data_IF_062163984629
#
_entry.id   IF_062163984629
#
_cell.length_a   1.000
_cell.length_b   1.000
_cell.length_c   1.000
_cell.angle_alpha   90.00
_cell.angle_beta   90.00
_cell.angle_gamma   90.00
#
_symmetry.space_group_name_H-M   'P 1'
#
loop_
_entity.id
_entity.type
_entity.pdbx_description
1 polymer ?
#
# COMPACT_ATOMS: atom_id res chain seq x y z
N UNK A 1 -18.58 -69.28 -30.67
CA UNK A 1 -18.21 -67.51 -29.36
C UNK A 1 -19.62 -67.63 -28.45
N UNK A 2 -19.88 -67.52 -27.98
CA UNK A 2 -21.17 -67.46 -27.35
C UNK A 2 -21.25 -66.08 -26.95
N UNK A 3 -22.35 -65.65 -26.76
CA UNK A 3 -23.35 -64.35 -26.75
C UNK A 3 -22.70 -63.69 -25.41
N UNK A 4 -22.54 -64.44 -24.66
CA UNK A 4 -22.69 -64.28 -22.98
C UNK A 4 -20.93 -63.48 -22.83
N UNK A 5 -19.49 -64.03 -23.80
CA UNK A 5 -18.66 -64.02 -24.07
C UNK A 5 -18.27 -62.41 -24.23
N UNK A 6 -18.97 -61.91 -25.23
CA UNK A 6 -19.25 -60.54 -26.22
C UNK A 6 -19.48 -59.57 -24.76
N UNK A 7 -20.93 -59.85 -24.29
CA UNK A 7 -20.91 -58.87 -23.11
C UNK A 7 -20.42 -58.93 -22.16
N UNK A 8 -19.24 -59.52 -21.89
CA UNK A 8 -18.55 -59.52 -20.45
C UNK A 8 -17.34 -58.71 -21.00
N UNK A 9 -16.98 -58.79 -22.34
CA UNK A 9 -15.68 -57.77 -22.80
C UNK A 9 -16.27 -56.36 -22.99
N UNK A 10 -17.16 -56.53 -23.36
CA UNK A 10 -18.17 -55.04 -23.05
C UNK A 10 -17.93 -54.40 -22.13
N UNK A 11 -18.90 -55.24 -20.99
CA UNK A 11 -18.88 -54.53 -19.57
C UNK A 11 -17.28 -54.12 -18.99
N UNK A 12 -16.37 -55.29 -18.98
CA UNK A 12 -14.75 -54.73 -18.94
C UNK A 12 -14.12 -53.86 -19.41
N UNK A 13 -15.11 -53.51 -20.89
CA UNK A 13 -13.95 -52.15 -21.73
C UNK A 13 -14.20 -51.30 -20.84
N UNK A 14 -15.81 -51.41 -20.83
CA UNK A 14 -16.46 -50.14 -20.27
C UNK A 14 -15.95 -49.61 -18.35
N UNK A 15 -15.60 -50.80 -17.67
CA UNK A 15 -15.10 -50.17 -16.44
C UNK A 15 -13.79 -50.45 -16.28
N UNK A 16 -12.91 -50.65 -17.63
CA UNK A 16 -11.84 -50.17 -17.94
C UNK A 16 -11.28 -48.83 -18.17
N UNK A 17 -12.51 -48.14 -19.13
CA UNK A 17 -12.92 -46.75 -19.55
C UNK A 17 -13.32 -45.88 -18.35
N UNK A 18 -14.24 -46.24 -17.72
CA UNK A 18 -14.29 -45.38 -16.45
C UNK A 18 -13.73 -45.34 -15.27
N UNK A 19 -12.75 -46.64 -15.12
CA UNK A 19 -11.19 -46.01 -14.40
C UNK A 19 -10.21 -44.87 -14.82
N UNK A 20 -10.04 -45.18 -16.28
CA UNK A 20 -9.26 -44.67 -16.81
C UNK A 20 -10.09 -43.12 -16.97
N UNK A 21 -10.98 -42.55 -16.92
CA UNK A 21 -11.76 -41.29 -16.63
C UNK A 21 -11.82 -40.60 -15.44
N UNK A 22 -12.13 -41.64 -14.66
CA UNK A 22 -11.86 -41.22 -12.86
C UNK A 22 -10.62 -40.76 -12.74
N UNK A 23 -9.18 -41.91 -13.35
CA UNK A 23 -7.80 -41.07 -13.07
C UNK A 23 -7.25 -39.59 -13.34
N UNK A 24 -7.97 -39.72 -14.50
CA UNK A 24 -7.64 -38.19 -15.56
C UNK A 24 -8.06 -37.03 -14.32
N UNK A 25 -9.56 -37.01 -14.11
CA UNK A 25 -10.48 -36.25 -13.45
C UNK A 25 -9.81 -35.97 -11.81
N UNK A 26 -9.11 -37.11 -11.43
CA UNK A 26 -8.75 -36.91 -10.16
C UNK A 26 -6.78 -36.03 -10.41
N UNK A 27 -6.45 -36.12 -11.54
CA UNK A 27 -5.38 -35.65 -11.76
C UNK A 27 -5.23 -34.01 -12.12
N UNK A 28 -6.38 -34.13 -12.86
CA UNK A 28 -7.14 -32.38 -12.91
C UNK A 28 -7.45 -31.50 -11.65
N UNK A 29 -7.67 -32.44 -11.23
CA UNK A 29 -8.42 -31.88 -9.60
C UNK A 29 -6.90 -31.42 -8.44
N UNK A 30 -6.41 -32.28 -8.61
CA UNK A 30 -5.19 -32.22 -8.35
C UNK A 30 -4.15 -30.66 -8.52
N UNK A 31 -4.38 -30.31 -9.55
CA UNK A 31 -4.13 -28.88 -9.72
C UNK A 31 -4.63 -27.95 -9.27
N UNK A 32 -6.24 -28.13 -9.25
CA UNK A 32 -7.05 -26.58 -8.37
C UNK A 32 -6.10 -26.28 -7.26
N UNK A 33 -5.98 -27.66 -6.10
CA UNK A 33 -5.88 -27.10 -4.80
C UNK A 33 -4.42 -26.88 -4.86
N UNK A 34 -3.36 -26.48 -5.14
CA UNK A 34 -2.40 -25.72 -5.11
C UNK A 34 -2.79 -24.44 -5.82
N UNK A 35 -3.67 -24.45 -7.15
CA UNK A 35 -4.53 -23.09 -7.70
C UNK A 35 -4.79 -22.29 -6.62
N UNK A 36 -5.75 -22.64 -5.74
CA UNK A 36 -6.71 -21.95 -4.65
C UNK A 36 -5.52 -21.63 -3.47
N UNK A 37 -4.69 -22.00 -3.11
CA UNK A 37 -3.65 -22.04 -1.81
C UNK A 37 -3.09 -20.68 -2.80
N UNK A 38 -2.53 -20.75 -3.74
CA UNK A 38 -1.63 -19.81 -4.58
C UNK A 38 -2.38 -18.63 -4.55
N UNK A 39 -3.90 -18.67 -4.84
CA UNK A 39 -4.92 -17.16 -5.28
C UNK A 39 -4.79 -16.86 -3.36
N UNK A 40 -4.68 -17.59 -2.51
CA UNK A 40 -5.05 -17.16 -0.86
C UNK A 40 -3.69 -16.38 -0.63
N UNK A 41 -2.61 -17.00 -0.85
CA UNK A 41 -1.48 -16.60 -0.50
C UNK A 41 -1.09 -15.45 -1.32
N UNK A 42 -1.24 -15.64 -2.67
CA UNK A 42 -1.57 -13.83 -3.98
C UNK A 42 -2.46 -12.78 -3.63
N UNK A 43 -3.40 -13.06 -2.69
CA UNK A 43 -4.42 -11.87 -2.17
C UNK A 43 -3.74 -11.52 -0.59
N UNK A 44 -3.46 -12.18 0.29
CA UNK A 44 -2.73 -11.56 1.46
C UNK A 44 -1.49 -10.90 1.01
N UNK A 45 -0.74 -11.28 0.09
CA UNK A 45 0.48 -10.35 0.23
C UNK A 45 0.13 -9.30 -0.72
N UNK A 46 -1.05 -8.99 -1.63
CA UNK A 46 -1.46 -8.09 -1.65
C UNK A 46 -2.31 -6.67 -1.25
N UNK A 47 -2.94 -7.75 -0.15
CA UNK A 47 -3.79 -7.21 0.95
C UNK A 47 -2.64 -6.21 2.63
N UNK A 48 -1.03 -6.70 2.49
CA UNK A 48 -0.23 -6.61 3.10
C UNK A 48 0.79 -5.46 2.45
N UNK A 49 0.75 -5.72 1.03
CA UNK A 49 1.37 -4.53 0.08
C UNK A 49 0.54 -3.53 0.34
N UNK A 50 -0.81 -2.90 0.48
CA UNK A 50 -1.22 -1.89 0.34
C UNK A 50 -1.85 -1.44 1.78
N UNK A 51 -1.76 -2.48 2.46
CA UNK A 51 -1.72 -1.91 4.08
C UNK A 51 -0.29 -1.54 4.88
N UNK A 52 0.53 -2.10 4.38
CA UNK A 52 2.29 -1.22 4.52
C UNK A 52 1.77 0.15 3.80
N UNK A 53 1.58 -0.03 2.44
CA UNK A 53 1.86 1.37 1.71
C UNK A 53 0.86 2.40 2.32
N UNK A 54 -0.34 2.24 3.16
CA UNK A 54 -1.02 3.29 3.78
C UNK A 54 -0.64 3.78 5.00
N UNK A 55 -0.23 2.80 5.39
CA UNK A 55 0.90 3.00 6.92
C UNK A 55 1.87 4.15 6.77
N UNK A 56 2.39 3.69 5.87
CA UNK A 56 3.96 4.47 5.43
C UNK A 56 3.21 6.20 4.73
N UNK A 57 2.36 6.24 3.84
CA UNK A 57 1.82 7.35 3.22
C UNK A 57 1.42 7.85 4.63
N UNK A 58 0.63 7.54 5.86
CA UNK A 58 -0.06 8.35 6.75
C UNK A 58 0.75 9.24 7.67
N UNK A 59 1.77 8.20 7.68
CA UNK A 59 3.11 8.73 8.97
C UNK A 59 3.92 9.80 7.77
N UNK A 60 4.08 10.05 6.72
CA UNK A 60 4.65 10.56 5.72
C UNK A 60 3.27 11.92 5.86
N UNK A 61 2.25 12.08 5.77
CA UNK A 61 1.10 13.21 5.90
C UNK A 61 1.39 13.52 7.34
N UNK A 62 1.80 12.75 8.83
CA UNK A 62 1.50 13.91 9.66
C UNK A 62 3.27 14.40 10.22
N UNK A 63 4.16 13.78 9.39
CA UNK A 63 5.73 14.36 9.23
C UNK A 63 5.50 15.41 8.57
N UNK A 64 4.67 15.89 7.53
CA UNK A 64 4.48 16.54 6.13
C UNK A 64 4.27 17.59 7.20
N UNK A 65 3.22 17.74 7.74
CA UNK A 65 2.13 19.07 8.50
C UNK A 65 2.80 19.24 9.65
N UNK A 66 3.95 18.52 10.27
CA UNK A 66 4.53 19.08 11.45
C UNK A 66 5.62 19.75 10.87
N UNK A 67 6.42 19.05 9.97
CA UNK A 67 7.66 20.27 9.26
C UNK A 67 6.89 21.82 8.71
N UNK A 68 5.42 21.67 7.90
CA UNK A 68 5.12 23.29 7.70
C UNK A 68 5.14 23.79 8.75
N UNK A 69 4.44 23.08 9.90
CA UNK A 69 4.51 23.99 11.36
C UNK A 69 5.68 24.39 12.07
N UNK A 70 6.51 23.78 11.65
CA UNK A 70 7.92 23.78 12.37
C UNK A 70 8.84 25.15 11.46
N UNK A 71 8.31 25.06 9.95
CA UNK A 71 8.93 25.73 9.42
C UNK A 71 7.99 27.34 9.43
N UNK A 72 6.90 27.29 9.89
CA UNK A 72 6.20 28.46 10.50
C UNK A 72 6.55 28.92 11.84
N UNK A 73 6.84 28.20 12.32
CA UNK A 73 7.56 28.54 13.88
C UNK A 73 8.96 29.93 13.97
N UNK A 74 9.17 29.19 12.81
CA UNK A 74 10.58 30.25 12.59
C UNK A 74 11.51 30.66 13.97
N UNK A 75 11.45 29.67 14.67
CA UNK A 75 13.00 29.69 16.47
C UNK A 75 12.43 28.66 17.51
N UNK A 76 11.49 27.47 17.15
CA UNK A 76 11.93 26.14 17.95
C UNK A 76 12.55 25.32 17.18
N UNK A 77 13.34 24.66 18.34
CA UNK A 77 14.22 23.46 18.14
C UNK A 77 13.56 22.80 16.86
N UNK A 78 14.51 22.47 15.62
CA UNK A 78 13.75 21.91 14.81
C UNK A 78 13.73 20.01 14.95
N UNK A 79 12.81 19.76 15.40
CA UNK A 79 12.64 18.59 15.48
C UNK A 79 12.99 17.25 14.72
N UNK A 80 13.82 16.29 14.64
CA UNK A 80 14.31 15.50 14.08
C UNK A 80 12.81 14.70 12.84
N UNK A 81 12.62 15.25 12.08
CA UNK A 81 11.29 14.79 11.13
C UNK A 81 12.02 13.47 10.96
N UNK A 82 13.04 12.80 10.83
CA UNK A 82 12.74 11.41 11.01
C UNK A 82 12.92 10.51 11.77
N UNK A 83 13.31 10.87 12.82
CA UNK A 83 12.96 10.24 14.20
C UNK A 83 11.36 10.09 14.30
N UNK A 84 10.66 11.39 14.11
CA UNK A 84 9.28 11.16 14.05
C UNK A 84 8.55 10.07 13.35
N UNK A 85 8.81 10.45 12.12
CA UNK A 85 8.12 9.60 11.06
C UNK A 85 8.76 7.84 11.69
N UNK A 86 9.68 7.75 11.89
CA UNK A 86 10.19 6.41 12.38
C UNK A 86 9.40 5.99 13.57
N UNK A 87 8.86 6.89 14.91
CA UNK A 87 8.26 6.74 15.68
C UNK A 87 6.75 6.38 15.19
N UNK A 88 5.94 6.83 14.39
CA UNK A 88 5.04 6.65 13.69
C UNK A 88 4.85 5.70 12.58
N UNK A 89 5.81 5.38 12.42
CA UNK A 89 5.89 4.11 11.63
C UNK A 89 6.13 2.84 12.52
N UNK A 90 7.00 2.78 14.22
CA UNK A 90 7.09 2.10 14.94
C UNK A 90 5.64 1.49 15.75
N UNK A 91 5.18 0.37 15.97
CA UNK A 91 4.66 -0.08 16.56
C UNK A 91 3.23 -0.71 15.60
N UNK A 92 3.53 -0.30 14.32
CA UNK A 92 2.45 -0.59 13.39
C UNK A 92 2.74 -1.69 12.47
N UNK A 93 1.66 -2.82 12.18
CA UNK A 93 2.45 -4.10 11.48
C UNK A 93 2.53 -4.00 10.18
N UNK A 94 4.24 -3.16 10.36
CA UNK A 94 4.51 -3.28 8.70
C UNK A 94 5.20 -4.98 8.37
N UNK A 95 4.70 -5.24 7.07
CA UNK A 95 6.04 -6.38 6.93
C UNK A 95 7.27 -5.88 6.08
N UNK A 96 7.23 -4.65 5.32
CA UNK A 96 8.15 -3.89 4.84
C UNK A 96 9.19 -3.30 5.45
N UNK A 97 10.39 -3.80 5.60
CA UNK A 97 11.53 -2.86 6.57
C UNK A 97 10.92 -1.16 5.94
N UNK A 98 11.22 -0.45 6.78
CA UNK A 98 11.36 1.41 6.21
C UNK A 98 13.25 1.08 5.89
N UNK A 99 13.26 1.80 4.81
CA UNK A 99 14.95 1.81 4.34
C UNK A 99 15.08 3.17 3.97
N UNK A 100 14.65 3.93 4.24
CA UNK A 100 15.22 5.26 4.29
C UNK A 100 14.13 6.32 4.47
N UNK A 101 14.06 7.55 5.00
CA UNK A 101 13.28 8.91 4.72
C UNK A 101 13.65 9.63 4.25
N UNK A 102 13.64 10.39 3.44
CA UNK A 102 14.05 11.60 2.48
C UNK A 102 12.85 12.79 3.01
N UNK A 103 13.40 14.08 3.55
CA UNK A 103 12.84 15.12 3.88
C UNK A 103 13.36 16.64 2.51
N UNK A 104 12.54 17.30 2.24
CA UNK A 104 12.78 17.70 1.18
C UNK A 104 11.89 19.14 1.21
N UNK A 105 12.21 20.45 1.88
CA UNK A 105 12.27 21.53 2.62
C UNK A 105 12.15 22.37 1.60
N UNK A 106 11.25 23.28 0.77
CA UNK A 106 11.23 24.14 -0.39
C UNK A 106 10.22 25.19 0.43
N UNK A 107 10.55 26.90 0.14
CA UNK A 107 9.67 27.83 0.93
C UNK A 107 8.31 28.02 0.44
N UNK A 108 7.87 27.10 -0.59
CA UNK A 108 6.34 26.45 -0.21
C UNK A 108 6.03 25.22 -0.15
N UNK A 109 6.16 24.60 -0.16
CA UNK A 109 5.75 23.42 0.07
C UNK A 109 7.15 22.42 0.61
N UNK A 110 6.86 21.06 1.47
CA UNK A 110 7.54 20.43 1.80
C UNK A 110 6.93 18.72 1.38
N UNK A 111 8.14 18.38 0.82
CA UNK A 111 7.71 16.98 0.31
C UNK A 111 8.80 15.46 1.62
N UNK A 112 8.23 14.54 1.90
CA UNK A 112 8.39 13.88 2.51
C UNK A 112 8.20 12.09 1.65
N UNK A 113 9.25 11.80 1.10
CA UNK A 113 9.51 10.55 0.95
C UNK A 113 10.08 9.30 1.71
N UNK A 114 9.56 8.33 1.94
CA UNK A 114 9.78 7.37 2.95
C UNK A 114 9.86 6.26 1.77
N UNK A 115 11.36 5.29 2.02
CA UNK A 115 10.96 3.88 1.30
C UNK A 115 10.89 2.97 1.88
N UNK A 116 10.66 1.66 1.52
CA UNK A 116 10.19 0.92 2.67
C UNK A 116 10.43 -0.54 1.90
N UNK A 117 11.17 -1.46 2.02
CA UNK A 117 11.29 -2.52 1.12
C UNK A 117 11.94 -4.16 1.57
N UNK A 118 12.04 -4.97 1.38
CA UNK A 118 12.07 -6.53 1.80
C UNK A 118 12.36 -7.27 0.61
N UNK A 119 13.24 -8.06 0.68
CA UNK A 119 13.88 -9.02 -0.77
C UNK A 119 13.37 -7.82 -1.81
N UNK A 120 12.59 -8.48 -3.12
CA UNK A 120 12.42 -8.22 -4.29
C UNK A 120 11.23 -7.16 -4.45
N UNK A 121 10.80 -7.02 -2.82
CA UNK A 121 9.38 -5.67 -2.69
C UNK A 121 10.30 -4.11 -2.51
N UNK A 122 9.71 -3.42 -3.03
CA UNK A 122 10.23 -1.98 -2.62
C UNK A 122 8.58 -1.29 -3.03
N UNK A 123 8.54 -0.01 -1.78
CA UNK A 123 7.40 0.70 -1.57
C UNK A 123 7.70 2.24 -1.23
N UNK A 124 7.79 3.21 -2.59
CA UNK A 124 8.07 4.77 -1.90
C UNK A 124 6.33 4.87 -1.69
N UNK A 125 6.41 6.35 -0.54
CA UNK A 125 5.07 6.95 -0.26
C UNK A 125 6.02 8.30 -0.26
N UNK A 126 5.32 8.98 -0.92
CA UNK A 126 5.97 10.44 -1.17
C UNK A 126 4.29 11.57 -0.70
N UNK A 127 4.84 12.52 0.35
CA UNK A 127 3.89 13.19 0.56
C UNK A 127 3.74 14.24 0.31
N UNK A 128 3.57 15.04 -0.67
CA UNK A 128 3.27 16.65 -0.82
C UNK A 128 2.14 17.60 0.50
N UNK A 129 2.82 18.53 0.82
CA UNK A 129 1.77 19.57 1.52
C UNK A 129 2.69 21.03 1.38
N UNK A 130 1.61 21.66 1.11
CA UNK A 130 2.03 23.41 1.10
C UNK A 130 1.93 24.18 2.61
N UNK A 131 3.56 24.66 2.80
CA UNK A 131 3.41 25.69 3.71
C UNK A 131 2.31 26.35 3.93
N UNK A 132 1.39 26.85 4.93
CA UNK A 132 0.53 27.44 4.89
C UNK A 132 0.30 28.77 5.56
N UNK A 133 0.73 30.10 4.45
CA UNK A 133 0.89 31.28 5.47
C UNK A 133 -0.49 32.10 5.36
N UNK A 134 -1.48 31.25 6.58
CA UNK A 134 -2.75 32.46 6.65
C UNK A 134 -2.46 34.03 7.45
N UNK A 135 -1.38 34.27 7.91
CA UNK A 135 -1.48 35.48 8.09
C UNK A 135 -0.66 36.92 7.54
N UNK A 136 0.11 36.26 6.18
CA UNK A 136 0.04 37.51 5.46
C UNK A 136 -1.49 36.96 5.19
N UNK A 137 -1.64 36.47 4.65
CA UNK A 137 -3.54 36.37 3.77
C UNK A 137 -4.43 37.38 4.45
N UNK A 138 -4.49 37.26 5.65
CA UNK A 138 -5.47 37.59 6.71
C UNK A 138 -4.88 39.40 7.07
N UNK A 139 -3.58 39.36 7.18
CA UNK A 139 -3.06 40.72 6.98
C UNK A 139 -3.31 41.23 5.72
N UNK A 140 -2.76 41.13 4.70
CA UNK A 140 -3.80 41.73 3.49
C UNK A 140 -5.20 42.14 2.83
N UNK A 141 -6.05 40.90 3.90
CA UNK A 141 -6.98 41.26 3.66
C UNK A 141 -7.62 42.72 4.40
N UNK A 142 -7.20 42.51 5.75
CA UNK A 142 -7.17 43.73 6.82
C UNK A 142 -6.52 45.19 5.95
N UNK A 143 -5.91 44.86 5.57
CA UNK A 143 -4.99 46.27 4.47
C UNK A 143 -6.07 46.48 3.08
N UNK A 144 -6.48 45.67 2.59
CA UNK A 144 -7.21 45.92 1.58
C UNK A 144 -8.81 46.71 2.02
N UNK A 145 -9.35 46.05 2.84
CA UNK A 145 -10.83 46.44 3.87
C UNK A 145 -10.55 47.90 4.71
N UNK A 146 -9.32 48.57 5.09
CA UNK A 146 -8.41 49.71 5.20
C UNK A 146 -8.61 51.09 4.06
N UNK A 147 -8.37 49.88 3.17
CA UNK A 147 -7.87 51.04 1.95
C UNK A 147 -9.61 51.47 0.87
N UNK A 148 -10.37 50.32 1.29
CA UNK A 148 -11.79 50.60 0.63
C UNK A 148 -12.56 51.44 1.41
N UNK A 149 -12.68 51.02 2.50
CA UNK A 149 -13.47 52.58 3.65
C UNK A 149 -12.52 54.22 3.53
N UNK A 150 -11.22 54.14 3.13
CA UNK A 150 -10.95 55.49 2.77
C UNK A 150 -11.15 55.91 1.42
N UNK A 151 -11.89 55.55 0.73
CA UNK A 151 -12.18 55.83 -0.98
C UNK A 151 -14.23 56.29 -0.77
N UNK A 152 -14.37 55.53 0.15
CA UNK A 152 -16.21 55.90 0.55
C UNK A 152 -16.21 57.30 1.60
#
# INVERSE_FOLDING_TARGET
>A
MDMCGIERLEEDGIMQMKKTLKGSVTVEMAYILPLIIFMILFTIYIVFYYHDKNILLGAAAETAVLAAQTERQQGQEVPDLQSFYRERAAGKLIWLKLTGVEVDLDDKWVSITARAGKGRMRVQAVQKTKIPEPEKKIRKKRLLESLTEQEE
#
